data_IF_215140318180
#
_entry.id   IF_215140318180
#
_cell.length_a   1.000
_cell.length_b   1.000
_cell.length_c   1.000
_cell.angle_alpha   90.00
_cell.angle_beta   90.00
_cell.angle_gamma   90.00
#
_symmetry.space_group_name_H-M   'P 1'
#
loop_
_entity.id
_entity.type
_entity.pdbx_description
1 polymer ?
#
# COMPACT_ATOMS: atom_id res chain seq x y z
N UNK A 1 -35.29 35.47 -20.63
CA UNK A 1 -35.05 34.36 -21.51
C UNK A 1 -34.17 33.39 -20.55
N UNK A 2 -35.20 32.37 -20.35
CA UNK A 2 -34.75 31.41 -19.51
C UNK A 2 -34.74 30.50 -20.31
N UNK A 3 -32.95 29.76 -20.52
CA UNK A 3 -32.87 28.43 -21.66
C UNK A 3 -33.06 27.54 -21.00
N UNK A 4 -34.64 26.55 -21.17
CA UNK A 4 -34.50 25.88 -20.64
C UNK A 4 -33.28 24.08 -21.01
N UNK A 5 -32.83 24.32 -20.01
CA UNK A 5 -31.90 23.00 -20.79
C UNK A 5 -32.44 21.52 -20.61
N UNK A 6 -32.55 21.19 -21.71
CA UNK A 6 -33.24 19.73 -22.16
C UNK A 6 -32.27 18.74 -22.01
N UNK A 7 -32.40 18.14 -20.95
CA UNK A 7 -32.08 16.63 -20.60
C UNK A 7 -32.84 15.78 -21.64
N UNK A 8 -31.98 15.17 -22.31
CA UNK A 8 -32.16 14.03 -23.46
C UNK A 8 -31.62 12.37 -22.46
N UNK A 9 -32.99 11.70 -22.60
CA UNK A 9 -32.18 10.62 -22.14
C UNK A 9 -32.77 9.57 -23.29
N UNK A 10 -31.83 9.18 -24.03
CA UNK A 10 -31.95 8.22 -25.76
C UNK A 10 -32.08 6.66 -24.89
N UNK A 11 -32.72 5.71 -25.74
CA UNK A 11 -32.68 4.71 -25.40
C UNK A 11 -31.34 4.79 -26.29
N UNK A 12 -30.45 2.85 -25.60
CA UNK A 12 -29.45 2.52 -26.51
C UNK A 12 -29.84 1.68 -27.76
N UNK A 13 -28.81 1.87 -28.61
CA UNK A 13 -29.07 1.16 -29.83
C UNK A 13 -29.38 0.10 -30.57
N UNK A 14 -29.28 -0.38 -29.03
CA UNK A 14 -29.66 -1.90 -29.15
C UNK A 14 -30.59 -2.03 -27.74
N UNK A 15 -31.58 -2.90 -28.01
CA UNK A 15 -32.39 -3.42 -26.36
C UNK A 15 -31.71 -4.09 -25.80
N UNK A 16 -31.27 -3.93 -24.38
CA UNK A 16 -30.75 -5.00 -23.34
C UNK A 16 -31.57 -5.99 -22.90
N UNK A 17 -31.02 -6.83 -22.80
CA UNK A 17 -32.12 -8.31 -22.54
C UNK A 17 -32.58 -8.02 -21.37
N UNK A 18 -32.42 -6.94 -20.25
CA UNK A 18 -33.36 -6.58 -19.45
C UNK A 18 -33.57 -5.15 -18.86
N UNK A 19 -34.81 -4.71 -18.46
CA UNK A 19 -34.81 -3.37 -18.20
C UNK A 19 -34.42 -2.95 -17.41
N UNK A 20 -33.48 -1.45 -17.13
CA UNK A 20 -32.59 -1.09 -16.12
C UNK A 20 -33.21 0.15 -15.87
N UNK A 21 -33.64 0.42 -14.33
CA UNK A 21 -34.31 1.30 -13.89
C UNK A 21 -33.24 2.51 -13.32
N UNK A 22 -33.19 4.00 -14.01
CA UNK A 22 -32.33 4.89 -13.74
C UNK A 22 -32.85 5.62 -12.38
N UNK A 23 -33.27 5.62 -10.66
CA UNK A 23 -33.54 6.04 -10.22
C UNK A 23 -32.53 7.59 -9.84
N UNK A 24 -33.44 8.71 -9.81
CA UNK A 24 -33.07 10.13 -9.48
C UNK A 24 -33.48 10.24 -8.31
N UNK A 25 -32.27 10.94 -7.54
CA UNK A 25 -32.86 11.77 -6.49
C UNK A 25 -33.90 12.35 -6.75
N UNK A 26 -35.09 12.94 -5.44
CA UNK A 26 -36.58 13.77 -5.86
C UNK A 26 -35.98 14.73 -5.04
N UNK A 27 -35.13 15.36 -4.48
CA UNK A 27 -34.79 16.12 -3.76
C UNK A 27 -33.87 16.85 -3.28
N UNK A 28 -32.70 16.69 -4.19
CA UNK A 28 -31.30 17.52 -4.29
C UNK A 28 -31.10 17.46 -5.80
N UNK A 29 -30.22 18.57 -6.24
CA UNK A 29 -29.77 18.54 -7.40
C UNK A 29 -28.49 17.28 -7.69
N UNK A 30 -28.49 16.40 -8.07
CA UNK A 30 -27.61 15.35 -8.59
C UNK A 30 -27.14 15.43 -9.64
N UNK A 31 -25.47 15.03 -9.73
CA UNK A 31 -24.73 14.93 -11.27
C UNK A 31 -24.98 13.45 -11.07
N UNK A 32 -25.60 12.71 -12.20
CA UNK A 32 -25.36 10.98 -13.04
C UNK A 32 -23.60 11.06 -13.09
N UNK A 33 -23.55 10.07 -12.45
CA UNK A 33 -21.93 9.90 -12.71
C UNK A 33 -22.44 8.80 -13.80
N UNK A 34 -21.06 9.05 -14.85
CA UNK A 34 -21.03 8.42 -16.07
C UNK A 34 -20.04 7.47 -16.06
N UNK A 35 -19.79 6.75 -16.69
CA UNK A 35 -18.28 6.03 -16.60
C UNK A 35 -17.16 6.62 -17.02
N UNK A 36 -17.58 7.98 -17.61
CA UNK A 36 -16.58 8.43 -18.19
C UNK A 36 -15.99 9.76 -17.14
N UNK A 37 -17.05 9.83 -16.34
CA UNK A 37 -16.83 10.89 -14.39
C UNK A 37 -16.90 9.97 -13.80
N UNK A 38 -16.84 9.05 -13.52
CA UNK A 38 -16.61 8.08 -12.56
C UNK A 38 -15.53 8.16 -11.89
N UNK A 39 -14.98 8.18 -10.61
CA UNK A 39 -13.69 8.19 -9.72
C UNK A 39 -12.67 7.30 -10.59
N UNK A 40 -11.47 7.60 -10.24
CA UNK A 40 -10.15 6.56 -10.67
C UNK A 40 -10.63 5.42 -9.40
N UNK A 41 -10.28 5.95 -7.97
CA UNK A 41 -9.95 4.92 -7.51
C UNK A 41 -11.66 4.54 -6.87
N UNK A 42 -11.83 2.94 -6.95
CA UNK A 42 -12.85 2.24 -6.84
C UNK A 42 -13.29 1.85 -5.57
N UNK A 43 -11.69 1.52 -4.86
CA UNK A 43 -11.71 1.22 -3.51
C UNK A 43 -10.40 0.79 -2.72
N UNK A 44 -10.50 1.53 -1.75
CA UNK A 44 -9.85 1.59 -0.26
C UNK A 44 -9.72 0.57 0.81
N UNK A 45 -8.62 -0.19 0.66
CA UNK A 45 -8.49 -1.00 1.87
C UNK A 45 -7.35 -0.40 2.22
N UNK A 46 -7.12 -0.36 4.30
CA UNK A 46 -6.00 0.04 4.97
C UNK A 46 -6.17 -0.44 5.86
N UNK A 47 -4.57 -1.34 6.49
CA UNK A 47 -4.31 -1.46 7.43
C UNK A 47 -3.32 -0.66 8.25
N UNK A 48 -3.51 -0.84 9.79
CA UNK A 48 -2.74 0.29 10.74
C UNK A 48 -2.59 -0.27 11.42
N UNK A 49 -1.40 -0.62 11.46
CA UNK A 49 -0.28 -1.54 13.29
C UNK A 49 0.18 -0.59 14.10
N UNK A 50 -0.53 -0.66 15.52
CA UNK A 50 -0.46 0.02 16.73
C UNK A 50 0.28 -0.68 17.31
N UNK A 51 0.83 -1.84 17.10
CA UNK A 51 1.41 -2.45 17.89
C UNK A 51 2.84 -2.50 17.69
N UNK A 52 3.59 -2.76 18.68
CA UNK A 52 5.76 -2.47 18.64
C UNK A 52 6.04 -4.07 17.96
N UNK A 53 6.75 -4.30 17.08
CA UNK A 53 7.35 -5.35 16.84
C UNK A 53 9.03 -4.99 16.73
N UNK A 54 9.70 -6.25 17.07
CA UNK A 54 11.11 -6.30 17.11
C UNK A 54 11.82 -7.37 16.36
N UNK A 55 12.51 -7.12 15.44
CA UNK A 55 12.82 -7.93 14.20
C UNK A 55 14.30 -8.23 14.80
N UNK A 56 14.94 -9.51 14.74
CA UNK A 56 16.41 -9.86 14.84
C UNK A 56 16.37 -10.96 13.72
N UNK A 57 16.64 -10.50 12.19
CA UNK A 57 17.09 -11.47 11.33
C UNK A 57 17.73 -11.17 10.45
N UNK A 58 18.61 -12.05 9.78
CA UNK A 58 19.23 -11.85 8.21
C UNK A 58 18.43 -12.20 7.28
N UNK A 59 17.32 -12.60 7.46
CA UNK A 59 16.38 -13.12 6.34
C UNK A 59 15.29 -12.23 7.01
N UNK A 60 14.07 -12.56 5.65
CA UNK A 60 13.33 -11.48 5.74
C UNK A 60 11.85 -12.02 6.30
N UNK A 61 11.47 -11.11 7.62
CA UNK A 61 10.02 -11.52 8.44
C UNK A 61 9.51 -10.61 7.94
N UNK A 62 7.64 -10.99 8.20
CA UNK A 62 6.68 -10.40 7.86
C UNK A 62 6.52 -9.22 9.08
N UNK A 63 6.40 -7.94 8.58
CA UNK A 63 6.15 -6.87 9.10
C UNK A 63 4.36 -6.97 10.08
N UNK A 64 4.03 -7.61 11.24
CA UNK A 64 2.52 -8.20 11.52
C UNK A 64 2.46 -6.41 11.44
N UNK A 65 0.76 -6.91 10.71
CA UNK A 65 -0.41 -5.76 10.85
C UNK A 65 0.13 -4.92 9.96
N UNK A 66 1.18 -5.11 8.28
CA UNK A 66 1.70 -4.15 7.53
C UNK A 66 1.14 -5.15 6.51
N UNK A 67 0.14 -5.65 6.45
CA UNK A 67 -0.40 -6.80 5.23
C UNK A 67 -2.10 -5.84 4.72
N UNK A 68 -2.12 -5.94 3.59
CA UNK A 68 -3.37 -5.43 3.24
C UNK A 68 -3.81 -6.32 2.04
N UNK A 69 -5.25 -6.99 2.02
CA UNK A 69 -5.57 -7.56 0.49
C UNK A 69 -6.70 -7.28 -0.19
N UNK A 70 -6.56 -6.69 -1.37
CA UNK A 70 -7.99 -6.24 -2.20
C UNK A 70 -7.98 -6.94 -3.51
N UNK A 71 -9.27 -6.71 -3.98
CA UNK A 71 -10.16 -7.76 -4.88
C UNK A 71 -10.38 -6.75 -5.88
N UNK A 72 -9.43 -6.52 -7.18
CA UNK A 72 -9.35 -5.89 -8.09
C UNK A 72 -11.17 -6.37 -8.63
N UNK A 73 -11.68 -5.33 -9.44
CA UNK A 73 -12.98 -5.53 -9.71
C UNK A 73 -12.60 -5.97 -11.38
N UNK A 74 -11.42 -5.48 -11.91
CA UNK A 74 -10.99 -5.66 -13.22
C UNK A 74 -10.00 -6.02 -13.03
N UNK A 75 -8.87 -7.62 -14.30
CA UNK A 75 -8.00 -7.84 -14.41
C UNK A 75 -7.28 -6.20 -15.42
N UNK A 76 -7.80 -5.88 -15.83
CA UNK A 76 -7.02 -4.33 -16.40
C UNK A 76 -6.61 -3.33 -15.49
N UNK A 77 -7.15 -2.84 -14.05
CA UNK A 77 -7.48 -2.40 -12.76
C UNK A 77 -5.80 -2.18 -12.37
N UNK A 78 -5.41 -1.41 -11.92
CA UNK A 78 -3.93 -1.23 -11.51
C UNK A 78 -4.74 -1.03 -9.63
N UNK A 79 -3.09 -1.48 -8.91
CA UNK A 79 -3.19 -1.01 -7.28
C UNK A 79 -2.17 -0.13 -6.87
N UNK A 80 -2.55 1.08 -6.52
CA UNK A 80 -1.69 1.77 -5.96
C UNK A 80 -1.35 1.47 -4.52
N UNK A 81 -0.29 1.15 -4.01
CA UNK A 81 0.08 0.85 -2.41
C UNK A 81 0.90 1.96 -2.07
N UNK A 82 0.15 2.14 -1.01
CA UNK A 82 1.16 3.67 0.14
C UNK A 82 1.39 2.87 1.49
N UNK A 83 2.67 3.16 1.77
CA UNK A 83 3.23 3.06 3.36
C UNK A 83 3.61 3.66 4.08
N UNK A 84 3.02 3.93 5.09
CA UNK A 84 4.20 4.84 5.91
C UNK A 84 4.39 4.14 7.24
N UNK A 85 5.83 3.73 7.53
CA UNK A 85 6.22 2.94 8.28
C UNK A 85 7.41 3.43 9.43
N UNK A 86 7.14 3.47 10.65
CA UNK A 86 8.14 3.83 11.50
C UNK A 86 9.22 2.66 11.90
N UNK A 87 10.35 3.30 11.92
CA UNK A 87 11.01 2.14 12.00
C UNK A 87 12.37 2.96 12.96
N UNK A 88 12.28 1.98 14.49
CA UNK A 88 13.88 2.28 15.12
C UNK A 88 14.85 1.07 14.94
N UNK A 89 16.21 1.59 14.76
CA UNK A 89 16.96 0.40 14.53
C UNK A 89 18.38 1.11 15.36
N UNK A 90 19.08 -0.10 16.27
CA UNK A 90 20.28 -0.05 16.08
C UNK A 90 21.04 -0.39 15.48
N UNK A 91 20.57 -1.42 14.13
CA UNK A 91 21.06 -1.83 13.08
C UNK A 91 21.93 -0.42 12.21
N UNK A 92 23.42 -0.64 11.74
CA UNK A 92 23.56 -0.39 10.94
C UNK A 92 23.13 -0.27 9.66
N UNK A 93 22.23 -1.42 9.37
CA UNK A 93 21.88 -1.83 7.98
C UNK A 93 20.78 -2.93 8.71
N UNK A 94 19.12 -2.00 7.49
CA UNK A 94 18.27 -2.68 7.64
C UNK A 94 17.74 -2.51 6.38
N UNK A 95 16.68 -3.48 6.02
CA UNK A 95 15.91 -3.31 4.59
C UNK A 95 14.76 -3.88 4.42
N UNK A 96 13.71 -3.14 3.61
CA UNK A 96 12.91 -3.48 3.44
C UNK A 96 12.06 -3.81 2.76
N UNK A 97 11.26 -5.03 2.08
CA UNK A 97 10.27 -5.32 0.85
C UNK A 97 9.37 -5.25 0.75
N UNK A 98 8.58 -4.70 -0.51
CA UNK A 98 7.14 -4.32 -0.31
C UNK A 98 6.36 -6.17 -1.60
N UNK A 99 6.25 -6.88 -1.00
CA UNK A 99 5.53 -8.07 -1.72
C UNK A 99 4.05 -7.64 -2.35
N UNK A 100 4.34 -8.83 -3.63
CA UNK A 100 2.62 -9.13 -3.74
C UNK A 100 2.69 -10.62 -3.44
N UNK A 101 1.31 -11.18 -2.45
CA UNK A 101 1.23 -12.42 -2.57
C UNK A 101 2.40 -12.89 -1.24
N UNK A 102 2.45 -14.59 -1.65
CA UNK A 102 3.25 -14.78 -0.71
C UNK A 102 5.11 -14.66 -1.34
N UNK A 103 5.83 -14.75 -2.51
CA UNK A 103 6.75 -14.32 -2.90
C UNK A 103 6.86 -14.08 -4.10
N UNK A 104 6.29 -12.26 -4.71
CA UNK A 104 6.74 -11.81 -5.47
C UNK A 104 6.85 -10.21 -5.16
N UNK A 105 8.14 -9.87 -5.30
CA UNK A 105 8.77 -8.68 -3.84
C UNK A 105 8.52 -7.49 -5.82
N UNK A 106 7.82 -6.80 -5.69
CA UNK A 106 7.41 -5.99 -6.93
C UNK A 106 7.65 -4.73 -6.38
N UNK A 107 7.75 -4.42 -5.50
CA UNK A 107 8.55 -2.79 -5.17
C UNK A 107 10.42 -2.84 -5.27
N UNK A 108 11.56 -3.66 -6.04
CA UNK A 108 12.70 -3.64 -5.74
C UNK A 108 14.19 -3.16 -6.63
N UNK A 109 15.14 -2.08 -5.88
CA UNK A 109 15.67 -1.75 -6.87
C UNK A 109 16.43 -2.41 -7.33
N UNK A 110 17.26 -1.89 -8.77
CA UNK A 110 18.36 -2.41 -9.22
C UNK A 110 18.35 -3.75 -10.18
N UNK A 111 17.51 -4.13 -11.12
CA UNK A 111 17.74 -5.47 -11.66
C UNK A 111 18.43 -5.85 -11.99
N UNK A 112 19.72 -5.00 -12.02
CA UNK A 112 20.94 -6.05 -12.97
C UNK A 112 22.10 -5.21 -11.60
N UNK A 113 22.09 -5.69 -10.53
CA UNK A 113 23.31 -4.44 -9.59
C UNK A 113 24.63 -5.49 -10.43
N UNK A 114 25.12 -4.36 -10.82
CA UNK A 114 27.06 -4.06 -11.22
C UNK A 114 27.59 -5.09 -10.13
N UNK A 115 27.10 -5.18 -8.57
CA UNK A 115 27.67 -5.27 -7.73
C UNK A 115 27.34 -6.61 -7.21
N UNK A 116 27.38 -8.33 -6.95
CA UNK A 116 26.61 -8.85 -7.10
C UNK A 116 26.70 -9.05 -5.22
N UNK A 117 27.10 -8.73 -4.49
CA UNK A 117 27.07 -8.85 -3.09
C UNK A 117 26.15 -7.66 -3.23
N UNK A 118 25.38 -6.66 -3.07
CA UNK A 118 24.22 -5.92 -2.79
C UNK A 118 23.32 -6.59 -2.68
N UNK A 119 22.11 -5.83 -1.52
CA UNK A 119 20.99 -6.43 -1.27
C UNK A 119 20.10 -5.66 -2.35
N UNK A 120 19.08 -6.20 -2.84
CA UNK A 120 18.22 -5.86 -3.31
C UNK A 120 16.61 -5.58 -2.50
N UNK A 121 16.43 -4.33 -2.63
CA UNK A 121 15.63 -4.31 -1.58
C UNK A 121 14.31 -2.74 -1.91
N UNK A 122 13.21 -3.06 -1.68
CA UNK A 122 12.42 -1.56 -1.40
C UNK A 122 12.73 -0.45 -0.74
N UNK A 123 13.21 -0.43 0.50
CA UNK A 123 14.29 0.62 0.72
C UNK A 123 15.13 -0.09 1.71
N UNK A 124 16.20 0.51 1.67
CA UNK A 124 17.55 0.57 2.80
C UNK A 124 18.31 1.48 3.56
N UNK A 125 18.87 1.64 4.48
CA UNK A 125 19.05 2.33 5.25
C UNK A 125 20.89 1.35 5.78
N UNK A 126 21.25 2.64 5.86
CA UNK A 126 22.80 2.46 6.21
C UNK A 126 23.00 4.28 7.12
N UNK A 127 23.59 3.73 8.34
CA UNK A 127 23.97 4.72 9.35
C UNK A 127 25.32 4.01 10.53
N UNK A 128 25.81 4.67 10.72
CA UNK A 128 27.21 4.37 11.55
C UNK A 128 26.87 5.27 13.18
N UNK A 129 26.00 5.52 13.12
CA UNK A 129 25.17 5.94 14.66
C UNK A 129 24.65 4.62 15.14
N UNK A 130 24.12 5.03 16.83
CA UNK A 130 23.53 3.90 17.33
C UNK A 130 22.26 3.74 17.46
N UNK A 131 21.40 4.66 17.12
CA UNK A 131 19.83 4.34 17.11
C UNK A 131 19.46 4.92 15.95
N UNK A 132 18.76 4.76 15.08
CA UNK A 132 17.78 5.79 13.85
C UNK A 132 16.27 5.46 14.03
N UNK A 133 16.03 6.72 13.74
CA UNK A 133 14.53 6.47 13.94
C UNK A 133 14.19 7.26 12.66
N UNK A 134 13.61 6.65 11.67
CA UNK A 134 13.05 6.91 10.56
C UNK A 134 11.35 5.98 10.31
N UNK A 135 10.75 7.92 9.28
CA UNK A 135 9.05 7.42 9.17
C UNK A 135 9.61 7.34 7.35
N UNK A 136 9.52 6.26 7.22
CA UNK A 136 9.70 5.81 5.76
C UNK A 136 7.87 5.81 5.13
N UNK A 137 7.86 6.23 3.94
CA UNK A 137 6.32 6.96 3.12
C UNK A 137 7.32 6.65 1.53
N UNK A 138 6.92 5.34 1.28
CA UNK A 138 6.57 5.13 -0.23
C UNK A 138 5.41 4.83 -0.95
N UNK A 139 4.91 4.85 -2.50
CA UNK A 139 4.09 4.37 -3.09
C UNK A 139 4.42 3.94 -4.11
N UNK A 140 3.63 3.37 -4.78
CA UNK A 140 4.00 1.78 -5.82
C UNK A 140 2.71 1.62 -6.40
N UNK A 141 2.47 2.07 -7.57
CA UNK A 141 1.62 1.38 -8.63
C UNK A 141 1.57 0.21 -9.51
N UNK A 142 1.25 -0.60 -8.84
CA UNK A 142 1.12 -2.41 -8.91
C UNK A 142 0.10 -2.35 -10.38
N UNK A 143 0.59 -3.54 -11.23
CA UNK A 143 -0.55 -4.06 -12.57
C UNK A 143 -0.54 -5.47 -11.93
N UNK A 144 -1.51 -6.52 -11.14
CA UNK A 144 -1.39 -7.35 -10.63
C UNK A 144 -2.16 -8.26 -11.31
N UNK A 145 -2.65 -7.80 -12.51
CA UNK A 145 -3.68 -8.39 -13.67
C UNK A 145 -4.38 -9.65 -13.29
N UNK A 146 -5.09 -9.30 -12.50
CA UNK A 146 -6.20 -10.88 -12.12
C UNK A 146 -7.30 -9.58 -11.12
N UNK A 147 -8.57 -10.73 -11.14
CA UNK A 147 -9.58 -10.53 -10.43
C UNK A 147 -9.41 -10.90 -9.11
N UNK A 148 -8.33 -11.81 -8.72
CA UNK A 148 -8.54 -12.61 -7.29
C UNK A 148 -8.33 -11.93 -5.88
N UNK A 149 -8.18 -12.17 -5.13
CA UNK A 149 -7.23 -11.24 -3.93
C UNK A 149 -6.23 -11.46 -3.97
N UNK A 150 -5.27 -10.37 -3.97
CA UNK A 150 -4.40 -10.07 -4.06
C UNK A 150 -3.82 -9.19 -2.75
N UNK A 151 -2.82 -9.99 -2.03
CA UNK A 151 -1.95 -9.49 -0.63
C UNK A 151 -0.56 -8.69 -0.82
N UNK A 152 -0.99 -7.12 -0.35
CA UNK A 152 0.30 -6.67 -0.32
C UNK A 152 0.67 -6.09 0.77
N UNK A 153 2.24 -6.89 1.21
CA UNK A 153 2.73 -6.82 2.43
C UNK A 153 4.58 -6.45 2.58
N UNK A 154 4.56 -5.68 3.83
CA UNK A 154 6.10 -5.45 3.53
C UNK A 154 6.20 -6.53 4.88
N UNK A 155 8.29 -6.58 4.56
CA UNK A 155 8.95 -7.84 5.60
C UNK A 155 10.33 -6.45 5.58
N UNK A 156 10.87 -6.82 6.55
CA UNK A 156 12.34 -6.54 6.88
C UNK A 156 13.36 -7.15 6.94
N UNK A 157 14.31 -7.22 7.46
CA UNK A 157 15.40 -7.76 7.40
C UNK A 157 16.80 -6.79 7.52
N UNK A 158 17.93 -7.48 8.74
CA UNK A 158 19.34 -7.02 8.66
C UNK A 158 20.19 -7.91 7.60
N UNK A 159 20.59 -7.46 6.94
CA UNK A 159 21.11 -8.32 6.28
C UNK A 159 22.73 -8.44 6.17
N UNK A 160 22.99 -7.48 7.31
CA UNK A 160 24.57 -7.66 8.12
C UNK A 160 24.71 -9.15 8.98
N UNK A 161 23.41 -8.74 9.65
CA UNK A 161 23.37 -9.76 11.14
C UNK A 161 22.24 -9.87 12.28
N UNK A 162 22.05 -10.80 12.82
CA UNK A 162 21.06 -10.83 13.52
C UNK A 162 21.06 -10.04 14.50
N UNK A 163 22.29 -9.95 15.02
CA UNK A 163 22.33 -9.20 16.58
C UNK A 163 21.69 -7.75 16.37
N UNK A 164 21.53 -7.07 15.59
CA UNK A 164 20.76 -5.81 15.00
C UNK A 164 19.65 -5.86 14.90
N UNK A 165 18.85 -5.37 16.09
CA UNK A 165 17.36 -5.27 16.06
C UNK A 165 17.04 -3.87 15.26
N UNK A 166 15.70 -4.48 14.61
CA UNK A 166 14.92 -3.50 13.87
C UNK A 166 13.31 -3.65 14.60
N UNK A 167 13.44 -2.06 15.42
CA UNK A 167 11.62 -1.67 15.56
C UNK A 167 11.14 -1.24 15.07
N UNK A 168 9.83 -1.70 14.95
CA UNK A 168 8.42 -1.04 14.17
C UNK A 168 7.67 -0.69 15.49
N UNK A 169 7.80 0.77 15.08
CA UNK A 169 6.52 1.64 16.02
C UNK A 169 7.23 2.25 17.58
N UNK A 170 8.27 1.61 17.67
CA UNK A 170 9.00 1.70 18.90
C UNK A 170 10.12 1.57 18.87
N UNK A 171 11.02 2.31 19.97
CA UNK A 171 12.53 2.04 19.99
C UNK A 171 12.81 0.85 19.80
N UNK A 172 14.17 0.65 19.74
CA UNK A 172 14.69 -1.10 19.76
C UNK A 172 15.05 -1.57 21.17
N UNK A 173 15.16 -0.56 22.18
CA UNK A 173 14.79 -1.25 23.87
C UNK A 173 13.24 -1.80 24.06
N UNK A 174 12.90 -2.33 24.29
CA UNK A 174 11.85 -2.25 24.46
C UNK A 174 11.43 -1.81 25.83
N UNK A 175 12.25 -0.92 26.63
CA UNK A 175 12.20 -0.21 27.48
C UNK A 175 11.74 0.92 27.81
N UNK A 176 11.04 0.89 28.77
CA UNK A 176 9.90 1.85 29.43
C UNK A 176 10.17 3.12 29.61
N UNK A 177 10.85 3.56 28.59
CA UNK A 177 11.13 4.95 28.89
C UNK A 177 10.13 6.52 28.33
N UNK A 178 9.64 7.07 29.11
CA UNK A 178 9.01 8.20 29.25
C UNK A 178 9.32 9.17 28.24
N UNK A 179 10.21 8.85 27.61
CA UNK A 179 10.54 9.76 26.76
C UNK A 179 10.35 8.99 25.19
N UNK A 180 10.08 7.73 25.21
CA UNK A 180 9.83 7.01 23.52
C UNK A 180 8.36 6.72 23.53
N UNK A 181 8.16 7.16 22.13
CA UNK A 181 7.32 7.15 21.82
C UNK A 181 6.69 6.30 21.11
N UNK A 182 5.28 5.77 21.62
CA UNK A 182 4.93 4.77 20.47
C UNK A 182 4.33 5.62 19.54
N UNK A 183 4.46 4.58 18.08
CA UNK A 183 4.14 5.07 16.82
C UNK A 183 2.76 4.11 16.01
N UNK A 184 2.28 5.09 15.11
CA UNK A 184 1.90 4.31 14.43
C UNK A 184 2.33 4.24 12.89
N UNK A 185 2.04 2.19 12.45
CA UNK A 185 2.27 2.44 10.74
C UNK A 185 1.46 2.03 9.96
N UNK A 186 1.08 2.55 9.37
CA UNK A 186 -0.21 2.44 7.69
C UNK A 186 0.85 1.71 6.59
N UNK A 187 -0.66 0.37 6.14
CA UNK A 187 0.05 0.07 4.65
C UNK A 187 -1.94 0.58 3.85
N UNK A 188 -1.82 1.34 2.92
CA UNK A 188 -3.14 1.53 2.31
C UNK A 188 -3.17 0.43 0.50
N UNK A 189 -4.12 -0.11 0.08
CA UNK A 189 -4.44 -0.40 -1.20
C UNK A 189 -5.18 0.33 -1.91
N UNK A 190 -4.88 1.11 -2.55
CA UNK A 190 -6.00 1.36 -3.83
C UNK A 190 -6.33 1.34 -5.27
N UNK A 191 -7.68 0.61 -5.56
CA UNK A 191 -7.74 -0.06 -6.61
C UNK A 191 -7.89 1.56 -8.10
N UNK A 192 -6.91 1.16 -8.73
CA UNK A 192 -7.24 2.40 -9.97
C UNK A 192 -7.77 1.81 -10.99
N UNK A 193 -9.14 2.74 -11.69
CA UNK A 193 -9.76 2.12 -12.76
C UNK A 193 -8.75 2.24 -13.77
N UNK A 194 -8.51 1.36 -14.80
CA UNK A 194 -7.78 1.76 -16.15
C UNK A 194 -8.49 3.11 -17.23
#
# INVERSE_FOLDING_TARGET
MCIRDRVIIAAPSSNPAADRTLTLPGDADGTIATTANAGKILQVIQAVKKNRQTINSTTLVDITGMSVSITPSSASNKVLVNYSLVVFSNAVYYALRLLRDSDSTIFIGDENPSATSQNRASFGSYDSSYVIADTIAQSFLDSPNTTSATTYKLQAYSPYSSAYTIGINSGVALDNYTYMNNCVSTITAMEVAA
#
